data_IF_961636918741
#
_entry.id   IF_961636918741
#
_cell.length_a   1.000
_cell.length_b   1.000
_cell.length_c   1.000
_cell.angle_alpha   90.00
_cell.angle_beta   90.00
_cell.angle_gamma   90.00
#
_symmetry.space_group_name_H-M   'P 1'
#
loop_
_entity.id
_entity.type
_entity.pdbx_description
1 polymer ?
#
# COMPACT_ATOMS: atom_id res chain seq x y z
N UNK A 1 30.11 -38.26 -4.09
CA UNK A 1 29.01 -37.14 -3.76
C UNK A 1 29.34 -35.90 -5.41
N UNK A 2 28.62 -36.89 -6.33
CA UNK A 2 28.30 -36.08 -7.36
C UNK A 2 27.29 -34.96 -7.35
N UNK A 3 27.77 -33.83 -7.72
CA UNK A 3 26.89 -32.67 -7.86
C UNK A 3 26.52 -32.12 -9.41
N UNK A 4 25.21 -32.45 -9.53
CA UNK A 4 24.79 -31.66 -10.76
C UNK A 4 24.43 -30.76 -11.61
N UNK A 5 25.82 -30.23 -12.19
CA UNK A 5 25.62 -28.80 -13.05
C UNK A 5 25.02 -29.45 -14.32
N UNK A 6 24.09 -27.55 -14.34
CA UNK A 6 23.70 -27.71 -16.26
C UNK A 6 24.73 -26.63 -17.03
N UNK A 7 25.59 -27.46 -17.56
CA UNK A 7 26.60 -26.68 -18.16
C UNK A 7 25.57 -26.23 -19.55
N UNK A 8 24.87 -25.49 -19.77
CA UNK A 8 23.76 -24.51 -21.31
C UNK A 8 22.75 -26.51 -21.07
N UNK A 9 22.51 -26.76 -22.93
CA UNK A 9 21.72 -27.56 -22.75
C UNK A 9 22.27 -29.38 -22.61
N UNK A 10 23.91 -29.42 -22.18
CA UNK A 10 23.88 -30.54 -21.55
C UNK A 10 24.30 -30.45 -20.27
N UNK A 11 23.52 -31.63 -19.58
CA UNK A 11 23.59 -32.06 -18.10
C UNK A 11 25.10 -33.16 -18.12
N UNK A 12 25.93 -32.54 -17.22
CA UNK A 12 27.19 -32.92 -17.03
C UNK A 12 26.99 -33.63 -15.43
N UNK A 13 27.52 -35.00 -14.78
CA UNK A 13 27.74 -35.41 -13.67
C UNK A 13 29.45 -35.25 -13.40
N UNK A 14 29.21 -34.19 -12.59
CA UNK A 14 31.11 -34.52 -12.09
C UNK A 14 31.47 -34.79 -10.90
N UNK A 15 32.86 -35.50 -10.87
CA UNK A 15 33.28 -35.65 -9.61
C UNK A 15 33.60 -34.88 -8.53
N UNK A 16 33.60 -34.56 -7.34
CA UNK A 16 33.57 -33.63 -6.60
C UNK A 16 35.07 -33.08 -6.74
N UNK A 17 35.95 -33.76 -6.74
CA UNK A 17 37.11 -33.10 -7.10
C UNK A 17 37.25 -31.95 -8.66
N UNK A 18 36.65 -32.47 -9.64
CA UNK A 18 36.44 -31.41 -10.62
C UNK A 18 35.66 -30.51 -10.52
N UNK A 19 34.31 -30.11 -9.58
CA UNK A 19 33.99 -29.23 -9.37
C UNK A 19 34.74 -28.30 -8.46
N UNK A 20 35.26 -29.05 -7.36
CA UNK A 20 36.24 -27.68 -6.96
C UNK A 20 37.38 -26.78 -7.97
N UNK A 21 38.20 -27.56 -8.63
CA UNK A 21 39.22 -27.26 -10.02
C UNK A 21 38.14 -26.71 -10.74
N UNK A 22 36.83 -26.71 -11.17
CA UNK A 22 36.30 -26.03 -11.69
C UNK A 22 35.58 -24.31 -11.54
N UNK A 23 35.78 -24.46 -10.20
CA UNK A 23 35.11 -23.43 -9.11
C UNK A 23 36.78 -21.96 -9.17
N UNK A 24 37.95 -22.85 -9.96
CA UNK A 24 39.28 -21.95 -9.41
C UNK A 24 39.57 -21.47 -10.45
N UNK A 25 38.58 -21.57 -11.65
CA UNK A 25 38.93 -20.86 -13.64
C UNK A 25 38.31 -19.45 -12.84
N UNK A 26 39.42 -18.55 -12.86
CA UNK A 26 39.33 -16.91 -13.06
C UNK A 26 38.48 -16.84 -13.94
N UNK A 27 37.13 -16.19 -14.02
CA UNK A 27 36.36 -15.74 -15.19
C UNK A 27 34.68 -16.73 -14.50
N UNK A 28 34.84 -18.35 -14.56
CA UNK A 28 33.43 -18.61 -14.37
C UNK A 28 32.77 -18.34 -13.65
N UNK A 29 32.89 -17.47 -12.23
CA UNK A 29 32.42 -17.33 -11.13
C UNK A 29 31.30 -15.79 -11.53
N UNK A 30 32.09 -15.20 -12.93
CA UNK A 30 31.39 -13.45 -12.86
C UNK A 30 30.68 -13.73 -13.78
N UNK A 31 30.71 -14.75 -14.74
CA UNK A 31 29.56 -15.09 -15.95
C UNK A 31 28.49 -16.05 -15.55
N UNK A 32 28.79 -16.85 -15.08
CA UNK A 32 27.32 -17.91 -14.11
C UNK A 32 26.55 -17.52 -13.06
N UNK A 33 27.20 -16.68 -12.05
CA UNK A 33 26.42 -15.78 -11.47
C UNK A 33 26.05 -14.58 -12.51
N UNK A 34 26.81 -14.09 -13.26
CA UNK A 34 25.91 -13.14 -14.03
C UNK A 34 24.46 -14.34 -14.68
N UNK A 35 24.67 -15.16 -15.37
CA UNK A 35 23.75 -15.77 -15.79
C UNK A 35 22.22 -16.44 -15.14
N UNK A 36 22.81 -16.89 -13.93
CA UNK A 36 21.87 -17.15 -12.51
C UNK A 36 21.14 -15.66 -12.01
N UNK A 37 22.02 -14.50 -12.22
CA UNK A 37 21.44 -13.51 -12.42
C UNK A 37 20.43 -12.64 -13.26
N UNK A 38 20.54 -13.18 -14.17
CA UNK A 38 19.96 -13.17 -15.75
C UNK A 38 18.43 -13.79 -15.92
N UNK A 39 18.55 -15.24 -15.10
CA UNK A 39 17.43 -16.26 -14.95
C UNK A 39 16.29 -15.73 -14.29
N UNK A 40 16.09 -15.41 -13.34
CA UNK A 40 14.87 -14.99 -13.01
C UNK A 40 14.84 -13.12 -13.13
N UNK A 41 14.26 -12.27 -13.27
CA UNK A 41 14.17 -10.94 -13.13
C UNK A 41 13.53 -10.88 -11.27
N UNK A 42 12.75 -11.86 -10.93
CA UNK A 42 12.53 -12.17 -9.48
C UNK A 42 13.28 -12.56 -8.61
N UNK A 43 13.19 -12.10 -6.98
CA UNK A 43 14.39 -12.08 -6.37
C UNK A 43 14.06 -14.19 -5.90
N UNK A 44 14.96 -14.37 -5.41
CA UNK A 44 14.85 -15.99 -5.39
C UNK A 44 13.84 -16.27 -3.86
N UNK A 45 13.32 -17.43 -4.25
CA UNK A 45 12.21 -17.86 -3.82
C UNK A 45 10.80 -17.23 -4.03
N UNK A 46 10.97 -16.56 -4.76
CA UNK A 46 9.96 -15.99 -5.35
C UNK A 46 8.22 -16.69 -5.84
N UNK A 47 7.03 -16.73 -4.77
CA UNK A 47 5.82 -17.87 -5.10
C UNK A 47 4.90 -17.13 -5.78
N UNK A 48 4.16 -17.48 -5.96
CA UNK A 48 2.13 -17.59 -6.27
C UNK A 48 1.43 -16.88 -4.94
N UNK A 49 0.46 -15.80 -5.77
CA UNK A 49 -0.26 -15.69 -4.29
C UNK A 49 -0.73 -16.60 -3.57
N UNK A 50 -1.38 -17.85 -3.90
CA UNK A 50 -2.06 -18.77 -3.42
C UNK A 50 -0.82 -19.56 -2.44
N UNK A 51 -0.03 -19.65 -3.03
CA UNK A 51 1.57 -20.48 -2.46
C UNK A 51 1.68 -19.83 -0.85
N UNK A 52 1.83 -18.53 -1.74
CA UNK A 52 2.08 -17.39 -0.09
C UNK A 52 1.35 -17.58 0.77
N UNK A 53 0.16 -17.43 -0.01
CA UNK A 53 -0.80 -16.99 1.68
C UNK A 53 -1.11 -18.67 2.19
N UNK A 54 -0.62 -19.84 1.96
CA UNK A 54 -0.43 -20.80 2.03
C UNK A 54 0.33 -21.33 3.38
N UNK A 55 1.43 -20.55 3.18
CA UNK A 55 2.59 -20.50 3.80
C UNK A 55 2.49 -19.36 5.13
N UNK A 56 2.17 -18.09 4.87
CA UNK A 56 1.36 -17.41 5.43
C UNK A 56 0.47 -17.87 7.06
N UNK A 57 -0.81 -18.44 6.52
CA UNK A 57 -1.66 -18.94 7.45
C UNK A 57 -1.10 -20.56 8.29
N UNK A 58 -0.01 -21.10 7.66
CA UNK A 58 0.76 -21.92 8.30
C UNK A 58 1.64 -21.48 9.57
N UNK A 59 2.11 -20.79 9.30
CA UNK A 59 2.67 -19.52 10.13
C UNK A 59 1.95 -18.78 11.26
N UNK A 60 0.65 -18.47 10.68
CA UNK A 60 -0.01 -17.40 11.69
C UNK A 60 -0.95 -18.49 12.79
N UNK A 61 -1.02 -19.92 12.60
CA UNK A 61 -1.38 -20.60 12.87
C UNK A 61 -1.45 -20.04 15.25
N UNK A 62 -0.45 -19.66 15.38
CA UNK A 62 0.17 -19.22 16.77
C UNK A 62 -0.26 -18.17 17.34
N UNK A 63 -1.37 -17.50 16.09
CA UNK A 63 -1.71 -15.89 16.82
C UNK A 63 -3.27 -15.87 16.81
N UNK A 64 -3.46 -15.69 17.85
CA UNK A 64 -4.81 -15.55 18.59
C UNK A 64 -5.94 -14.59 18.20
N UNK A 65 -5.26 -13.74 17.56
CA UNK A 65 -5.63 -12.36 17.39
C UNK A 65 -5.64 -12.48 15.92
N UNK A 66 -6.77 -11.55 15.63
CA UNK A 66 -7.40 -10.99 14.28
C UNK A 66 -5.86 -10.52 13.23
N UNK A 67 -4.56 -11.43 13.01
CA UNK A 67 -3.87 -10.87 11.98
C UNK A 67 -4.28 -10.30 10.51
N UNK A 68 -3.28 -9.23 9.76
CA UNK A 68 -3.30 -8.69 8.41
C UNK A 68 -2.24 -8.84 7.80
N UNK A 69 -2.55 -9.42 6.31
CA UNK A 69 -1.74 -9.42 5.49
C UNK A 69 -1.51 -8.12 5.13
N UNK A 70 -0.17 -7.92 4.92
CA UNK A 70 1.13 -6.72 4.76
C UNK A 70 1.14 -6.93 3.53
N UNK A 71 1.14 -6.20 1.90
CA UNK A 71 2.20 -5.76 1.11
C UNK A 71 2.82 -4.74 0.80
N UNK A 72 4.01 -5.04 1.02
CA UNK A 72 4.98 -4.27 0.47
C UNK A 72 5.24 -4.36 -0.53
N UNK A 73 5.07 -3.32 -1.92
CA UNK A 73 5.47 -2.82 -2.59
C UNK A 73 6.75 -2.06 -2.44
N UNK A 74 8.48 -3.16 -3.64
CA UNK A 74 9.49 -2.20 -3.09
C UNK A 74 9.78 -1.51 -4.49
N UNK A 75 9.71 -0.16 -4.20
CA UNK A 75 10.23 0.76 -5.64
C UNK A 75 11.64 1.04 -5.89
N UNK A 76 11.84 0.61 -7.19
CA UNK A 76 13.16 1.69 -7.64
C UNK A 76 13.31 3.20 -8.12
N UNK A 77 13.55 3.85 -7.31
CA UNK A 77 13.31 5.37 -7.22
C UNK A 77 14.94 5.83 -6.74
N UNK A 78 15.02 6.90 -8.01
CA UNK A 78 16.62 7.62 -7.91
C UNK A 78 16.26 8.68 -6.78
N UNK A 79 17.03 9.03 -6.05
CA UNK A 79 17.12 10.16 -5.20
C UNK A 79 16.56 11.40 -5.69
N UNK A 80 16.12 12.18 -6.86
CA UNK A 80 16.04 12.85 -7.19
C UNK A 80 13.88 12.48 -7.97
N UNK A 81 13.46 11.00 -7.79
CA UNK A 81 12.16 11.02 -8.39
C UNK A 81 11.46 11.48 -7.20
N UNK A 82 10.06 12.20 -7.54
CA UNK A 82 9.68 12.35 -6.46
C UNK A 82 8.86 11.19 -5.41
N UNK A 83 8.53 11.15 -4.36
CA UNK A 83 7.31 10.22 -3.63
C UNK A 83 6.09 9.91 -4.35
N UNK A 84 6.43 8.64 -4.37
CA UNK A 84 4.80 8.21 -4.90
C UNK A 84 3.73 8.15 -3.97
N UNK A 85 2.48 9.13 -4.12
CA UNK A 85 1.26 9.48 -3.38
C UNK A 85 0.57 8.96 -4.57
N UNK A 86 -0.48 8.26 -3.56
CA UNK A 86 -1.90 7.60 -4.15
C UNK A 86 -3.14 7.65 -3.59
N UNK A 87 -4.46 6.91 -4.08
CA UNK A 87 -5.65 6.54 -2.90
C UNK A 87 -5.94 5.29 -3.94
N UNK A 88 -6.27 4.29 -2.84
CA UNK A 88 -6.54 3.20 -3.61
C UNK A 88 -8.52 2.98 -2.88
N UNK A 89 -9.57 2.36 -3.72
CA UNK A 89 -10.54 1.66 -2.97
C UNK A 89 -10.20 0.46 -3.17
N UNK A 90 -10.29 -0.14 -2.20
CA UNK A 90 -10.43 -1.70 -2.41
C UNK A 90 -11.41 -2.33 -2.92
N UNK A 91 -11.67 -3.36 -3.59
CA UNK A 91 -13.21 -4.29 -4.19
C UNK A 91 -13.00 -4.71 -2.83
N UNK A 92 -12.67 -5.45 -2.20
CA UNK A 92 -13.08 -6.18 -0.36
C UNK A 92 -12.60 -5.22 0.53
N UNK A 93 -13.32 -4.29 1.28
CA UNK A 93 -13.27 -3.70 2.32
C UNK A 93 -12.87 -4.70 3.55
N UNK A 94 -11.70 -4.30 4.25
CA UNK A 94 -11.41 -5.24 5.17
C UNK A 94 -11.37 -4.11 6.39
N UNK A 95 -10.77 -2.82 6.54
CA UNK A 95 -11.12 -2.06 7.31
C UNK A 95 -12.19 -1.10 8.03
N UNK A 96 -12.20 -0.67 9.24
CA UNK A 96 -13.24 0.03 10.14
C UNK A 96 -13.04 1.03 8.94
N UNK A 97 -14.18 1.91 8.65
CA UNK A 97 -14.51 3.19 7.43
C UNK A 97 -13.88 4.23 8.68
N UNK A 98 -13.11 5.01 7.83
CA UNK A 98 -12.33 6.27 8.80
C UNK A 98 -13.71 7.29 9.20
N UNK A 99 -13.28 7.76 10.45
CA UNK A 99 -14.60 8.85 10.73
C UNK A 99 -14.04 10.14 10.12
N UNK A 100 -15.08 10.33 9.27
CA UNK A 100 -15.56 11.76 8.70
C UNK A 100 -16.02 12.67 9.45
N UNK A 101 -15.51 14.08 9.38
CA UNK A 101 -16.01 15.12 10.19
C UNK A 101 -16.45 15.93 9.08
N UNK A 102 -18.00 16.34 8.60
CA UNK A 102 -18.42 17.71 7.45
C UNK A 102 -18.69 18.40 8.14
N UNK A 103 -18.02 19.58 7.53
CA UNK A 103 -18.66 21.24 7.87
C UNK A 103 -19.40 21.52 6.88
N UNK A 104 -20.76 21.94 7.31
CA UNK A 104 -21.78 22.09 6.26
C UNK A 104 -23.33 22.43 7.14
N UNK A 105 -23.75 23.41 6.35
CA UNK A 105 -25.07 24.28 6.88
C UNK A 105 -26.60 23.81 6.18
N UNK A 106 -27.45 23.34 6.89
CA UNK A 106 -28.85 23.24 6.33
C UNK A 106 -28.47 21.94 5.61
N UNK A 107 -29.22 21.92 4.21
CA UNK A 107 -29.48 21.01 3.26
C UNK A 107 -28.04 19.78 3.01
N UNK A 108 -27.04 20.24 2.67
CA UNK A 108 -25.54 19.90 2.40
C UNK A 108 -25.36 18.88 4.15
N UNK A 109 -25.90 19.47 4.83
CA UNK A 109 -25.64 18.62 6.33
C UNK A 109 -26.63 17.10 6.46
N UNK A 110 -27.84 17.38 6.05
CA UNK A 110 -28.55 16.04 6.06
C UNK A 110 -27.86 15.17 4.90
N UNK A 111 -27.76 15.73 3.43
CA UNK A 111 -26.82 14.91 2.99
C UNK A 111 -25.61 13.79 3.38
N UNK A 112 -24.93 15.07 3.65
CA UNK A 112 -23.54 14.39 4.57
C UNK A 112 -23.78 13.50 5.70
N UNK A 113 -24.45 13.76 6.50
CA UNK A 113 -25.26 12.71 7.97
C UNK A 113 -25.87 11.50 7.13
N UNK A 114 -26.94 11.65 5.81
CA UNK A 114 -27.11 9.96 4.91
C UNK A 114 -26.10 9.03 4.67
N UNK A 115 -25.16 9.65 4.39
CA UNK A 115 -23.97 8.99 3.50
C UNK A 115 -23.18 8.67 4.44
N UNK A 116 -23.39 8.59 6.37
CA UNK A 116 -22.50 7.96 7.25
C UNK A 116 -21.65 8.98 7.14
N UNK A 117 -21.54 10.29 7.55
CA UNK A 117 -20.53 10.92 8.11
C UNK A 117 -20.28 10.97 9.35
N UNK A 118 -19.65 11.06 10.28
CA UNK A 118 -19.65 10.51 11.59
C UNK A 118 -19.74 11.53 12.67
N UNK A 119 -19.14 12.86 11.75
CA UNK A 119 -19.51 14.42 12.20
C UNK A 119 -20.30 15.41 11.42
N UNK A 120 -21.54 15.99 12.16
CA UNK A 120 -21.70 17.00 10.56
C UNK A 120 -22.49 17.96 11.70
N UNK A 121 -21.75 19.39 10.85
CA UNK A 121 -22.57 20.47 11.69
C UNK A 121 -21.81 21.60 11.32
N UNK A 122 -21.86 22.67 11.84
CA UNK A 122 -21.43 23.95 11.66
C UNK A 122 -21.05 24.63 13.11
N UNK A 123 -21.37 25.83 13.73
CA UNK A 123 -21.35 26.29 14.86
C UNK A 123 -21.11 25.23 16.57
N UNK A 124 -22.09 24.48 16.25
CA UNK A 124 -21.95 23.37 17.43
C UNK A 124 -20.90 22.19 17.26
N UNK A 125 -20.77 22.15 15.98
CA UNK A 125 -19.28 21.03 15.77
C UNK A 125 -17.82 21.94 16.42
N UNK A 126 -18.22 22.97 15.97
CA UNK A 126 -16.99 24.11 16.15
C UNK A 126 -16.62 24.09 17.34
N UNK A 127 -17.59 24.37 18.09
CA UNK A 127 -17.80 24.53 19.94
C UNK A 127 -17.41 23.24 20.61
N UNK A 128 -17.69 22.22 19.83
CA UNK A 128 -17.65 20.77 20.36
C UNK A 128 -15.80 20.20 20.15
N UNK A 129 -15.47 20.80 19.08
CA UNK A 129 -13.91 20.52 18.95
C UNK A 129 -13.05 21.30 19.82
N UNK A 130 -13.76 22.33 20.14
CA UNK A 130 -12.78 23.03 21.23
C UNK A 130 -13.21 22.80 22.49
N UNK A 131 -13.84 21.95 23.25
CA UNK A 131 -13.95 21.79 24.81
C UNK A 131 -13.16 20.46 24.60
N UNK A 132 -13.72 19.64 23.42
CA UNK A 132 -13.94 17.90 23.43
C UNK A 132 -12.53 17.87 22.23
N UNK A 133 -11.77 16.72 22.19
CA UNK A 133 -10.88 16.26 21.34
C UNK A 133 -10.93 15.38 20.61
N UNK A 134 -12.13 16.03 19.31
CA UNK A 134 -13.01 14.72 18.43
C UNK A 134 -11.48 14.19 17.86
N UNK A 135 -11.83 12.70 17.88
CA UNK A 135 -10.74 11.72 16.69
C UNK A 135 -11.45 11.63 15.72
N UNK A 136 -10.83 12.29 14.46
CA UNK A 136 -11.58 12.32 13.24
C UNK A 136 -10.33 11.89 12.47
N UNK A 137 -10.56 11.52 11.16
CA UNK A 137 -9.38 11.00 9.98
C UNK A 137 -9.28 11.83 8.84
N UNK A 138 -10.01 12.03 8.60
CA UNK A 138 -10.92 12.91 7.47
C UNK A 138 -11.46 14.11 7.23
N UNK A 139 -11.43 15.28 7.27
CA UNK A 139 -12.17 16.36 7.22
C UNK A 139 -12.75 17.54 5.81
N UNK A 140 -14.13 17.24 5.62
CA UNK A 140 -14.77 18.12 4.26
C UNK A 140 -15.25 19.88 5.13
N UNK A 141 -15.54 20.15 3.78
CA UNK A 141 -16.04 21.50 4.47
C UNK A 141 -16.85 22.31 2.98
N UNK A 142 -18.74 22.20 3.52
CA UNK A 142 -19.21 23.20 2.22
C UNK A 142 -18.88 24.68 2.44
N UNK A 143 -18.10 25.40 0.70
CA UNK A 143 -18.44 26.75 0.99
C UNK A 143 -18.93 27.49 2.22
N UNK A 144 -20.47 27.58 2.52
CA UNK A 144 -21.47 28.00 3.41
C UNK A 144 -21.09 28.05 4.71
N UNK A 145 -20.14 26.60 5.31
CA UNK A 145 -19.84 26.63 5.98
C UNK A 145 -18.16 27.00 6.80
N UNK A 146 -17.24 27.91 5.38
CA UNK A 146 -15.78 27.90 5.31
C UNK A 146 -15.36 28.83 6.11
N UNK A 147 -16.67 29.64 6.93
CA UNK A 147 -16.28 30.90 7.26
C UNK A 147 -16.36 31.00 9.00
N UNK A 148 -16.32 29.65 9.22
CA UNK A 148 -16.23 29.14 10.49
C UNK A 148 -14.36 28.04 11.10
N UNK A 149 -14.07 28.19 9.88
CA UNK A 149 -12.74 27.11 9.91
C UNK A 149 -11.42 28.21 10.43
N UNK A 150 -11.84 29.22 10.34
CA UNK A 150 -10.84 30.14 10.97
C UNK A 150 -10.64 29.87 12.49
N UNK A 151 -12.00 29.45 13.45
CA UNK A 151 -12.03 29.22 14.30
C UNK A 151 -11.52 28.29 15.03
N UNK A 152 -11.21 26.65 14.61
CA UNK A 152 -10.82 25.43 14.57
C UNK A 152 -9.30 25.48 13.80
N UNK A 153 -8.80 26.07 13.45
CA UNK A 153 -7.67 26.02 12.69
C UNK A 153 -6.52 25.91 13.03
N UNK A 154 -6.30 26.43 14.98
CA UNK A 154 -5.32 25.84 15.89
C UNK A 154 -5.42 24.68 15.77
N UNK A 155 -6.48 23.94 16.15
CA UNK A 155 -6.79 22.27 16.29
C UNK A 155 -6.91 21.50 15.17
N UNK A 156 -6.59 21.85 14.14
CA UNK A 156 -7.00 21.09 12.99
C UNK A 156 -5.87 21.57 12.37
N UNK A 157 -4.67 22.17 12.02
CA UNK A 157 -3.62 22.84 11.82
C UNK A 157 -2.50 21.62 12.04
N UNK A 158 -2.80 21.80 13.44
CA UNK A 158 -1.85 20.76 13.85
C UNK A 158 -1.71 19.46 13.84
N UNK A 159 -3.02 18.76 13.35
CA UNK A 159 -3.27 17.74 13.15
C UNK A 159 -3.29 16.78 11.45
N UNK A 160 -3.04 18.40 10.79
CA UNK A 160 -2.87 18.21 9.48
C UNK A 160 -4.54 18.06 8.76
N UNK A 161 -5.66 18.19 9.24
CA UNK A 161 -6.65 17.77 8.96
C UNK A 161 -7.82 19.04 8.64
N UNK A 162 -6.79 20.21 8.63
CA UNK A 162 -7.86 21.57 8.03
C UNK A 162 -8.36 21.79 6.82
N UNK A 163 -9.73 21.60 5.86
CA UNK A 163 -9.80 21.56 4.67
C UNK A 163 -9.57 22.78 4.31
N UNK A 164 -9.15 22.66 2.73
CA UNK A 164 -8.62 23.45 1.85
C UNK A 164 -8.82 23.40 0.30
N UNK A 165 -9.42 24.92 -0.08
CA UNK A 165 -9.77 24.73 -1.28
C UNK A 165 -8.48 24.30 -2.51
N UNK A 166 -7.44 24.59 -2.33
CA UNK A 166 -6.01 23.85 -2.90
C UNK A 166 -6.46 22.63 -3.14
N UNK A 167 -6.54 21.89 -2.27
CA UNK A 167 -6.90 20.54 -1.87
C UNK A 167 -8.42 19.61 -2.49
N UNK A 168 -9.12 20.58 -3.14
CA UNK A 168 -10.34 20.21 -3.20
C UNK A 168 -10.86 19.61 -1.92
N UNK A 169 -10.87 19.74 -0.87
CA UNK A 169 -11.83 19.52 0.55
C UNK A 169 -13.26 20.43 0.41
N UNK A 170 -12.65 21.40 0.30
CA UNK A 170 -13.62 22.30 0.37
C UNK A 170 -14.79 22.43 -1.19
N UNK A 171 -15.21 22.12 -1.00
CA UNK A 171 -16.28 21.40 -2.36
C UNK A 171 -17.64 21.53 -2.15
N UNK A 172 -18.79 22.20 -3.26
CA UNK A 172 -20.44 22.23 -3.33
C UNK A 172 -20.25 20.68 -3.16
N UNK A 173 -19.83 19.74 -4.26
CA UNK A 173 -20.05 18.67 -3.88
C UNK A 173 -19.42 17.34 -2.68
N UNK A 174 -20.43 17.66 -1.71
CA UNK A 174 -19.99 16.79 -0.74
C UNK A 174 -20.10 14.92 -0.83
N UNK A 175 -21.09 14.68 -1.93
CA UNK A 175 -21.17 13.16 -2.28
C UNK A 175 -20.07 12.11 -2.52
N UNK A 176 -19.50 13.17 -3.47
CA UNK A 176 -18.34 11.81 -4.33
C UNK A 176 -17.23 11.98 -3.40
N UNK A 177 -16.99 12.82 -2.39
CA UNK A 177 -15.69 13.07 -1.59
C UNK A 177 -16.02 12.44 -0.22
N UNK A 178 -17.27 12.13 -0.16
CA UNK A 178 -17.67 11.43 1.11
C UNK A 178 -17.33 9.99 1.20
N UNK A 179 -18.21 9.45 -0.18
CA UNK A 179 -17.95 8.06 -0.67
C UNK A 179 -16.61 7.66 -1.34
N UNK A 180 -16.05 8.63 -1.64
CA UNK A 180 -14.55 7.99 -1.92
C UNK A 180 -13.48 7.82 -0.65
N UNK A 181 -13.63 9.21 0.60
CA UNK A 181 -13.25 8.82 1.52
C UNK A 181 -13.40 8.06 2.54
N UNK A 182 -14.62 7.44 2.23
CA UNK A 182 -14.94 6.31 3.29
C UNK A 182 -14.10 4.83 2.97
N UNK A 183 -14.15 4.57 1.50
CA UNK A 183 -13.60 3.52 0.73
C UNK A 183 -12.03 3.66 0.02
N UNK A 184 -11.80 4.84 0.01
CA UNK A 184 -9.72 5.16 -0.03
C UNK A 184 -9.23 5.34 0.69
N UNK A 185 -8.48 4.06 0.89
CA UNK A 185 -7.04 4.01 1.27
C UNK A 185 -5.89 5.06 0.67
N UNK A 186 -5.04 6.01 1.59
CA UNK A 186 -4.14 7.08 0.72
C UNK A 186 -2.83 5.88 1.22
N UNK A 187 -1.77 6.02 0.34
CA UNK A 187 -0.80 5.23 0.49
C UNK A 187 0.36 6.28 -0.39
N UNK A 188 1.28 6.72 0.51
CA UNK A 188 2.58 7.11 0.42
C UNK A 188 3.82 6.26 0.40
N UNK A 189 4.91 6.45 -0.01
CA UNK A 189 5.73 6.18 -0.43
C UNK A 189 6.63 6.47 1.38
N UNK A 190 7.03 5.25 2.09
CA UNK A 190 7.96 5.31 2.97
C UNK A 190 9.82 5.94 2.91
N UNK A 191 10.28 6.05 3.83
CA UNK A 191 11.78 6.47 3.25
C UNK A 191 12.73 5.14 2.97
N UNK A 192 12.29 4.02 3.30
CA UNK A 192 12.96 3.24 2.49
C UNK A 192 12.50 2.75 1.00
N UNK A 193 11.47 3.69 0.69
CA UNK A 193 11.73 3.70 -0.79
C UNK A 193 10.54 2.40 -1.10
N UNK A 194 9.53 1.80 -0.14
CA UNK A 194 8.50 1.43 0.10
C UNK A 194 6.90 1.45 0.35
N UNK A 195 6.16 1.24 -0.67
CA UNK A 195 4.63 1.52 -0.45
C UNK A 195 4.30 0.11 0.45
N UNK A 196 3.94 0.23 1.67
CA UNK A 196 3.40 -0.84 2.78
C UNK A 196 2.14 -0.59 2.69
N UNK A 197 0.77 -1.40 2.50
CA UNK A 197 -0.21 -1.20 3.30
C UNK A 197 -1.21 -2.14 3.36
N UNK A 198 -1.70 -2.69 4.59
CA UNK A 198 -3.20 -3.45 4.49
C UNK A 198 -3.75 -4.37 3.66
N UNK A 199 -3.46 -5.19 3.24
CA UNK A 199 -4.69 -5.83 2.16
C UNK A 199 -5.77 -6.81 2.10
N UNK A 200 -5.92 -7.26 3.67
CA UNK A 200 -6.63 -7.92 4.07
C UNK A 200 -6.87 -8.85 5.76
N UNK A 201 -7.89 -9.38 6.17
CA UNK A 201 -7.27 -9.95 7.63
C UNK A 201 -7.29 -11.42 6.92
N UNK A 202 -6.54 -12.03 8.23
CA UNK A 202 -6.41 -13.46 8.00
C UNK A 202 -7.68 -14.26 7.66
N UNK A 203 -8.71 -14.02 7.69
CA UNK A 203 -10.16 -14.66 7.55
C UNK A 203 -10.35 -14.56 6.10
N UNK A 204 -9.87 -13.72 5.27
CA UNK A 204 -10.28 -13.42 3.85
C UNK A 204 -10.09 -14.84 2.78
N UNK A 205 -10.48 -14.73 2.49
CA UNK A 205 -10.97 -16.12 0.87
C UNK A 205 -9.39 -15.74 0.09
N UNK A 206 -8.53 -16.66 -0.49
CA UNK A 206 -7.42 -16.37 -1.08
C UNK A 206 -7.77 -16.32 -2.64
N UNK A 207 -8.92 -16.06 -2.87
CA UNK A 207 -9.33 -14.87 -3.94
C UNK A 207 -9.97 -13.44 -3.64
N UNK A 208 -10.52 -13.07 -2.87
CA UNK A 208 -10.65 -11.98 -2.24
C UNK A 208 -9.52 -10.98 -2.01
N UNK A 209 -8.21 -11.86 -1.58
CA UNK A 209 -7.16 -11.52 -1.36
C UNK A 209 -6.00 -11.27 -2.32
N UNK A 210 -6.36 -11.88 -3.44
CA UNK A 210 -5.32 -11.98 -4.56
C UNK A 210 -6.09 -10.71 -5.85
N UNK A 211 -7.44 -10.49 -5.96
CA UNK A 211 -8.39 -8.88 -6.36
C UNK A 211 -7.92 -7.90 -5.44
N UNK A 212 -7.76 -7.57 -4.12
CA UNK A 212 -7.13 -6.72 -3.70
C UNK A 212 -5.88 -6.36 -3.79
N UNK A 213 -4.75 -7.38 -3.91
CA UNK A 213 -3.59 -7.46 -4.58
C UNK A 213 -3.55 -6.39 -6.07
N UNK A 214 -3.99 -7.28 -6.81
CA UNK A 214 -3.99 -7.13 -8.15
C UNK A 214 -4.64 -5.48 -7.91
N UNK A 215 -5.37 -5.00 -7.59
CA UNK A 215 -5.92 -3.90 -7.85
C UNK A 215 -4.91 -2.82 -7.28
N UNK A 216 -4.61 -3.34 -6.36
CA UNK A 216 -3.34 -2.10 -5.31
C UNK A 216 -1.68 -2.28 -6.47
N UNK A 217 -1.33 -3.56 -6.78
CA UNK A 217 0.18 -3.42 -7.86
C UNK A 217 -1.06 -2.81 -9.05
N UNK A 218 -1.81 -2.99 -9.54
CA UNK A 218 -2.14 -2.13 -11.16
C UNK A 218 -2.28 -0.53 -10.71
N UNK A 219 -2.98 -0.41 -9.66
CA UNK A 219 -2.77 1.16 -9.31
C UNK A 219 -1.85 1.95 -8.94
N UNK A 220 -1.29 1.08 -8.42
CA UNK A 220 0.68 2.02 -7.88
C UNK A 220 1.32 2.11 -9.13
N UNK A 221 1.33 1.06 -10.31
CA UNK A 221 1.71 1.25 -11.59
C UNK A 221 0.96 2.57 -12.38
N UNK A 222 -0.19 2.26 -11.92
CA UNK A 222 -1.09 3.62 -12.90
C UNK A 222 -0.23 4.75 -12.45
N UNK A 223 -0.23 5.30 -10.91
CA UNK A 223 0.42 6.13 -10.22
C UNK A 223 1.49 6.96 -10.79
N UNK A 224 2.33 5.38 -10.70
CA UNK A 224 4.36 5.51 -11.29
C UNK A 224 4.10 5.87 -12.51
N UNK A 225 3.44 5.82 -13.16
CA UNK A 225 2.91 6.21 -14.54
C UNK A 225 2.63 7.70 -14.73
N UNK A 226 1.90 8.18 -13.62
CA UNK A 226 1.92 9.82 -14.17
C UNK A 226 2.41 10.46 -13.21
N UNK A 227 3.36 10.10 -12.47
CA UNK A 227 4.48 10.61 -11.36
C UNK A 227 4.98 11.83 -12.28
N UNK A 228 5.44 13.13 -11.61
CA UNK A 228 5.73 13.83 -12.89
C UNK A 228 7.58 13.91 -12.54
N UNK A 229 8.45 13.84 -13.78
CA UNK A 229 9.89 13.65 -13.85
C UNK A 229 10.38 13.05 -14.76
N UNK A 230 11.61 13.27 -14.93
CA UNK A 230 11.91 12.59 -16.16
C UNK A 230 12.62 11.12 -15.59
N UNK A 231 12.58 11.22 -14.37
CA UNK A 231 13.45 10.08 -13.69
C UNK A 231 11.98 8.94 -13.39
N UNK A 232 11.95 7.72 -14.25
CA UNK A 232 10.94 6.73 -14.29
C UNK A 232 11.14 5.82 -12.82
N UNK A 233 10.43 5.91 -11.70
CA UNK A 233 10.11 5.06 -10.59
C UNK A 233 9.52 3.96 -11.45
N UNK A 234 10.20 2.61 -10.39
CA UNK A 234 9.74 1.29 -11.34
C UNK A 234 9.38 0.41 -9.74
N UNK A 235 8.62 -0.55 -10.29
CA UNK A 235 8.06 -1.63 -8.98
C UNK A 235 9.43 -2.28 -9.15
N UNK A 236 10.35 -2.59 -8.03
CA UNK A 236 11.15 -3.68 -8.40
C UNK A 236 10.83 -5.08 -7.38
N UNK A 237 10.27 -4.63 -6.30
CA UNK A 237 9.73 -6.29 -5.63
C UNK A 237 8.42 -6.16 -4.87
N UNK A 238 7.69 -6.83 -5.13
CA UNK A 238 6.35 -7.25 -3.96
C UNK A 238 6.54 -8.29 -3.32
N UNK A 239 6.56 -7.78 -1.92
CA UNK A 239 6.21 -9.18 -0.99
C UNK A 239 4.51 -8.95 0.03
N UNK A 240 4.96 -9.83 0.34
CA UNK A 240 3.54 -10.39 1.25
C UNK A 240 4.10 -10.75 2.49
N UNK A 241 3.31 -10.07 3.47
CA UNK A 241 3.66 -10.75 4.91
C UNK A 241 2.23 -10.72 5.61
N UNK A 242 2.36 -11.88 6.73
CA UNK A 242 1.45 -11.14 7.37
C UNK A 242 1.92 -10.88 9.31
N UNK A 243 1.06 -10.62 9.63
CA UNK A 243 1.63 -10.01 11.44
C UNK A 243 2.29 -11.00 12.10
N UNK A 244 3.29 -10.88 12.42
CA UNK A 244 4.21 -11.62 13.19
C UNK A 244 4.99 -12.70 12.19
N UNK A 245 4.73 -12.63 10.80
CA UNK A 245 4.97 -13.48 9.77
C UNK A 245 6.52 -12.70 8.97
N UNK A 246 7.55 -13.94 8.47
CA UNK A 246 8.36 -13.44 7.15
C UNK A 246 7.45 -13.20 6.45
N UNK A 247 8.61 -12.14 5.40
CA UNK A 247 7.67 -11.09 4.40
C UNK A 247 8.51 -12.10 3.46
N UNK A 248 7.33 -13.00 2.46
CA UNK A 248 7.35 -13.76 1.29
C UNK A 248 7.47 -12.81 0.15
N UNK A 249 8.74 -13.15 -0.91
CA UNK A 249 8.34 -12.24 -2.35
C UNK A 249 7.22 -13.12 -3.32
N UNK A 250 6.65 -12.02 -4.25
CA UNK A 250 5.35 -12.29 -4.97
C UNK A 250 6.19 -12.37 -6.17
N UNK A 251 5.58 -13.20 -7.39
CA UNK A 251 5.80 -13.80 -8.70
C UNK A 251 5.31 -12.03 -9.24
N UNK A 252 5.57 -11.49 -9.03
CA UNK A 252 4.95 -9.97 -9.77
C UNK A 252 5.63 -9.17 -11.12
N UNK A 253 5.48 -9.00 -12.30
CA UNK A 253 6.30 -8.48 -13.14
C UNK A 253 6.22 -7.04 -13.25
#
# INVERSE_FOLDING_TARGET
MSSLIALGKRQTLLSHNEFLNFKNQKGFCKRFISQLNKKSNFPALAMTVPEATKYLKSVSISVPYVGSYMLSIALKSNRRAPSARGQIAFPHPFQEPPKICVFAKGAAADEALKLGATYVGAEDLVKKIQTEPLEFSKCFAHPNSAELLPQVAKLLGSKRLMPSIKRGTISDELKPLIESALTAVDYRQNDAGSINLPVGKLGFSDKELQENIEALVSNVRFTLAKLPGKVKVTVKHVHLSASHAIAIPLQYK
#
